data_IF_989781724584
#
_entry.id   IF_989781724584
#
_cell.length_a   1.000
_cell.length_b   1.000
_cell.length_c   1.000
_cell.angle_alpha   90.00
_cell.angle_beta   90.00
_cell.angle_gamma   90.00
#
_symmetry.space_group_name_H-M   'P 1'
#
loop_
_entity.id
_entity.type
_entity.pdbx_description
1 polymer ?
#
# COMPACT_ATOMS: atom_id res chain seq x y z
N UNK A 1 -11.39 29.09 -14.57
CA UNK A 1 -11.26 28.53 -13.08
C UNK A 1 -11.98 28.28 -12.36
N UNK A 2 -11.95 26.43 -13.13
CA UNK A 2 -12.56 25.16 -12.52
C UNK A 2 -12.39 24.99 -11.56
N UNK A 3 -13.74 24.50 -10.87
CA UNK A 3 -14.57 24.41 -9.57
C UNK A 3 -13.65 22.84 -8.98
N UNK A 4 -12.55 23.26 -8.31
CA UNK A 4 -12.90 22.57 -6.91
C UNK A 4 -13.56 22.51 -6.06
N UNK A 5 -14.79 22.37 -6.69
CA UNK A 5 -16.08 21.76 -5.91
C UNK A 5 -16.27 20.69 -5.06
N UNK A 6 -16.40 21.09 -3.78
CA UNK A 6 -16.24 19.95 -2.73
C UNK A 6 -16.97 18.57 -2.93
N UNK A 7 -17.24 18.05 -4.42
CA UNK A 7 -17.29 16.97 -4.67
C UNK A 7 -15.91 15.93 -4.78
N UNK A 8 -15.38 16.86 -5.42
CA UNK A 8 -14.07 16.10 -6.33
C UNK A 8 -13.14 15.39 -4.84
N UNK A 9 -12.95 15.67 -3.89
CA UNK A 9 -12.27 15.40 -2.09
C UNK A 9 -13.22 13.92 -1.94
N UNK A 10 -15.00 14.22 -1.85
CA UNK A 10 -15.87 13.11 -1.43
C UNK A 10 -15.64 12.03 -2.27
N UNK A 11 -15.05 11.95 -3.56
CA UNK A 11 -14.69 10.59 -4.20
C UNK A 11 -13.34 10.35 -4.16
N UNK A 12 -12.52 10.86 -3.75
CA UNK A 12 -11.22 10.58 -3.11
C UNK A 12 -11.35 9.63 -1.98
N UNK A 13 -12.05 10.10 -1.27
CA UNK A 13 -12.20 9.71 0.31
C UNK A 13 -12.91 8.44 0.50
N UNK A 14 -13.92 8.06 -0.79
CA UNK A 14 -14.08 6.94 -0.83
C UNK A 14 -13.44 5.77 -1.71
N UNK A 15 -12.87 6.28 -2.47
CA UNK A 15 -11.80 5.54 -3.25
C UNK A 15 -10.78 5.05 -2.27
N UNK A 16 -9.87 5.87 -1.32
CA UNK A 16 -9.09 5.83 -0.75
C UNK A 16 -9.09 4.56 0.12
N UNK A 17 -10.72 4.82 1.26
CA UNK A 17 -10.94 3.86 1.99
C UNK A 17 -11.20 2.54 1.90
N UNK A 18 -11.35 2.80 0.34
CA UNK A 18 -11.50 1.08 0.35
C UNK A 18 -10.24 0.51 -0.13
N UNK A 19 -9.38 1.30 -1.00
CA UNK A 19 -7.98 1.02 -0.68
C UNK A 19 -7.60 0.86 0.00
N UNK A 20 -7.34 1.35 1.44
CA UNK A 20 -6.93 1.31 2.81
C UNK A 20 -7.55 -0.26 3.13
N UNK A 21 -8.96 -0.38 3.22
CA UNK A 21 -8.69 -1.84 3.60
C UNK A 21 -8.61 -3.01 2.95
N UNK A 22 -8.10 -3.16 1.36
CA UNK A 22 -7.97 -3.82 0.77
C UNK A 22 -6.07 -3.69 1.47
N UNK A 23 -5.85 -2.95 1.54
CA UNK A 23 -4.43 -2.98 2.22
C UNK A 23 -4.19 -3.36 3.57
N UNK A 24 -5.18 -3.42 4.29
CA UNK A 24 -4.79 -4.05 5.31
C UNK A 24 -4.89 -5.37 5.47
N UNK A 25 -6.26 -5.71 4.81
CA UNK A 25 -6.24 -7.57 4.70
C UNK A 25 -4.80 -8.29 3.85
N UNK A 26 -3.83 -6.80 3.16
CA UNK A 26 -3.24 -8.00 2.40
C UNK A 26 -2.03 -7.51 3.88
N UNK A 27 -1.97 -7.06 4.84
CA UNK A 27 -0.74 -7.00 5.68
C UNK A 27 -1.31 -7.26 6.93
N UNK A 28 -2.23 -8.11 7.42
CA UNK A 28 -2.93 -9.20 7.82
C UNK A 28 -2.47 -10.33 7.22
N UNK A 29 -2.80 -10.49 6.05
CA UNK A 29 -2.49 -11.84 5.21
C UNK A 29 -0.55 -11.89 5.27
N UNK A 30 0.47 -10.93 5.29
CA UNK A 30 1.46 -11.36 5.28
C UNK A 30 1.57 -11.32 6.77
N UNK A 31 1.22 -10.82 7.48
CA UNK A 31 2.12 -10.94 9.25
C UNK A 31 1.41 -12.33 9.89
N UNK A 32 0.02 -12.69 9.25
CA UNK A 32 -0.12 -14.00 9.75
C UNK A 32 1.00 -15.26 8.90
N UNK A 33 1.35 -15.62 7.67
CA UNK A 33 2.16 -16.04 7.20
C UNK A 33 4.03 -15.67 7.63
N UNK A 34 4.04 -14.93 8.27
CA UNK A 34 5.42 -14.87 8.69
C UNK A 34 5.58 -15.00 10.00
N UNK A 35 4.44 -15.09 10.73
CA UNK A 35 4.35 -15.72 12.02
C UNK A 35 4.37 -17.25 11.87
N UNK A 36 3.36 -17.82 11.24
CA UNK A 36 3.80 -19.45 11.02
C UNK A 36 5.08 -19.46 10.11
N UNK A 37 5.70 -18.83 9.31
CA UNK A 37 7.29 -19.43 9.12
C UNK A 37 8.29 -19.30 10.16
N UNK A 38 8.00 -18.44 11.23
CA UNK A 38 8.91 -18.10 12.43
C UNK A 38 8.54 -19.43 13.40
N UNK A 39 7.41 -19.49 13.65
CA UNK A 39 7.00 -20.97 14.47
C UNK A 39 8.03 -22.22 13.40
N UNK A 40 7.45 -22.31 12.25
CA UNK A 40 8.27 -23.12 11.53
C UNK A 40 9.84 -22.94 11.74
N UNK A 41 10.47 -22.11 11.66
CA UNK A 41 12.01 -21.85 11.55
C UNK A 41 12.52 -22.16 13.05
N UNK A 42 11.80 -22.33 13.97
CA UNK A 42 11.98 -22.25 15.50
C UNK A 42 12.33 -23.73 16.30
N UNK A 43 11.10 -24.89 14.64
CA UNK A 43 11.24 -26.21 14.79
C UNK A 43 12.80 -27.05 13.79
N UNK A 44 13.00 -26.50 12.69
CA UNK A 44 13.90 -27.21 11.51
C UNK A 44 15.08 -26.10 11.00
N UNK A 45 15.15 -24.80 11.64
CA UNK A 45 15.95 -24.16 11.26
C UNK A 45 16.59 -23.97 10.24
N UNK A 46 15.86 -24.07 9.21
CA UNK A 46 16.09 -23.76 7.48
C UNK A 46 15.89 -22.95 6.76
N UNK A 47 17.53 -22.79 5.92
CA UNK A 47 18.15 -21.22 5.64
C UNK A 47 16.59 -20.56 4.46
N UNK A 48 15.88 -21.60 3.69
CA UNK A 48 15.03 -21.55 2.81
C UNK A 48 13.93 -20.73 3.67
N UNK A 49 13.30 -21.55 4.83
CA UNK A 49 12.13 -20.37 5.47
C UNK A 49 12.90 -19.02 5.84
N UNK A 50 14.10 -19.34 6.25
CA UNK A 50 14.31 -17.50 6.51
C UNK A 50 14.18 -16.66 5.00
N UNK A 51 14.65 -17.29 4.29
CA UNK A 51 14.61 -16.17 2.83
C UNK A 51 12.90 -16.08 2.52
N UNK A 52 12.28 -16.63 2.40
CA UNK A 52 10.55 -16.78 2.92
C UNK A 52 10.13 -15.55 3.36
N UNK A 53 10.45 -15.74 4.73
CA UNK A 53 10.14 -14.68 5.94
C UNK A 53 11.00 -13.30 5.16
N UNK A 54 11.89 -13.01 4.67
CA UNK A 54 12.51 -12.36 4.28
C UNK A 54 11.80 -10.98 3.29
N UNK A 55 11.57 -12.11 2.11
CA UNK A 55 10.42 -12.10 1.20
C UNK A 55 9.40 -11.29 1.27
N UNK A 56 8.65 -12.12 2.59
CA UNK A 56 7.68 -11.43 3.09
C UNK A 56 7.59 -10.32 4.24
N UNK A 57 8.47 -9.66 4.25
CA UNK A 57 8.73 -8.63 5.13
C UNK A 57 8.81 -7.39 4.67
N UNK A 58 9.69 -7.39 3.13
CA UNK A 58 9.85 -6.53 2.19
C UNK A 58 8.62 -6.15 1.76
N UNK A 59 7.27 -7.06 1.48
CA UNK A 59 6.47 -6.99 0.79
C UNK A 59 5.19 -6.28 2.05
N UNK A 60 5.78 -6.43 3.33
CA UNK A 60 4.62 -6.21 4.29
C UNK A 60 5.25 -4.72 4.52
N UNK A 61 6.62 -4.12 4.51
CA UNK A 61 7.06 -2.85 4.79
C UNK A 61 6.18 -2.49 3.32
N UNK A 62 6.62 -2.64 2.06
CA UNK A 62 6.10 -2.13 0.86
C UNK A 62 4.42 -1.26 1.23
N UNK A 63 3.59 -2.61 1.79
CA UNK A 63 2.18 -2.12 1.74
C UNK A 63 2.36 -1.18 3.05
N UNK A 64 3.17 -1.28 3.92
CA UNK A 64 2.74 -0.06 5.22
C UNK A 64 3.51 0.74 4.57
N UNK A 65 4.21 1.43 3.92
CA UNK A 65 4.98 2.72 2.59
C UNK A 65 3.68 3.26 2.30
N UNK A 66 3.19 2.29 0.93
CA UNK A 66 1.58 2.76 0.14
C UNK A 66 0.22 2.90 0.97
N UNK A 67 0.17 2.61 2.32
CA UNK A 67 -0.94 2.91 3.67
C UNK A 67 -0.60 4.50 3.70
N UNK A 68 0.21 4.73 4.25
CA UNK A 68 0.69 6.42 5.23
C UNK A 68 0.91 7.13 3.98
N UNK A 69 1.53 6.64 2.91
CA UNK A 69 1.64 8.03 1.63
C UNK A 69 -0.02 8.31 1.25
N UNK A 70 -0.25 7.09 1.12
CA UNK A 70 -1.97 7.32 1.29
C UNK A 70 -3.01 8.01 2.14
N UNK A 71 -2.61 7.86 3.62
CA UNK A 71 -3.52 8.19 4.90
C UNK A 71 -2.96 9.71 4.28
N UNK A 72 -1.42 9.92 4.36
CA UNK A 72 -1.12 11.71 3.94
C UNK A 72 -1.42 12.58 3.06
N UNK A 73 -1.65 11.59 2.09
CA UNK A 73 -2.29 12.50 1.09
C UNK A 73 -3.85 12.56 1.20
N UNK A 74 -4.79 12.06 1.57
CA UNK A 74 -5.65 12.07 2.42
C UNK A 74 -6.24 13.20 3.54
N UNK A 75 -5.29 12.94 4.80
CA UNK A 75 -5.03 13.95 5.19
C UNK A 75 -5.18 15.73 4.76
N UNK A 76 -3.97 16.16 3.65
CA UNK A 76 -3.44 17.29 2.76
C UNK A 76 -4.87 17.23 2.30
N UNK A 77 -5.78 16.43 1.16
CA UNK A 77 -6.85 16.72 0.95
C UNK A 77 -8.42 17.09 2.10
N UNK A 78 -8.31 16.98 3.04
CA UNK A 78 -9.17 17.59 4.26
C UNK A 78 -8.82 18.65 4.56
N UNK A 79 -7.67 18.99 5.08
CA UNK A 79 -6.57 20.19 4.76
C UNK A 79 -7.16 21.09 3.54
N UNK A 80 -6.85 20.66 2.92
CA UNK A 80 -7.35 21.68 1.44
C UNK A 80 -8.77 21.92 1.48
N UNK A 81 -9.76 21.20 2.00
CA UNK A 81 -10.92 21.45 2.22
C UNK A 81 -11.00 23.05 3.39
N UNK A 82 -10.67 22.07 4.63
CA UNK A 82 -10.51 23.19 5.60
C UNK A 82 -9.83 24.32 4.98
N UNK A 83 -9.00 25.11 4.28
CA UNK A 83 -8.41 25.95 3.53
C UNK A 83 -9.68 26.80 3.02
N UNK A 84 -9.54 25.93 1.96
CA UNK A 84 -11.05 26.49 1.21
C UNK A 84 -11.81 27.14 2.01
N UNK A 85 -12.44 26.35 2.91
CA UNK A 85 -13.74 27.20 4.48
C UNK A 85 -13.36 28.62 4.36
N UNK A 86 -12.22 28.43 4.81
CA UNK A 86 -11.83 29.91 5.45
C UNK A 86 -10.94 30.54 4.54
N UNK A 87 -11.49 30.26 3.36
CA UNK A 87 -11.61 31.53 1.90
C UNK A 87 -9.91 31.53 1.90
N UNK A 88 -9.14 30.65 1.91
CA UNK A 88 -7.65 30.68 1.64
C UNK A 88 -6.90 29.74 0.58
N UNK A 89 -8.22 30.17 -0.86
CA UNK A 89 -7.57 29.43 -2.14
C UNK A 89 -6.45 29.21 -2.87
N UNK A 90 -5.73 30.69 -2.78
CA UNK A 90 -4.13 30.78 -3.36
C UNK A 90 -3.33 29.36 -2.42
N UNK A 91 -3.34 29.24 -0.81
CA UNK A 91 -2.46 28.01 -0.20
C UNK A 91 -3.15 26.86 -0.78
N UNK A 92 -4.49 26.52 -0.54
CA UNK A 92 -5.54 25.55 -1.15
C UNK A 92 -4.77 24.35 -2.31
N UNK A 93 -4.48 25.76 -2.80
CA UNK A 93 -4.27 24.56 -4.10
C UNK A 93 -3.06 24.09 -4.63
N UNK A 94 -1.68 24.79 -3.58
CA UNK A 94 -0.63 24.25 -3.34
C UNK A 94 -0.60 22.93 -3.01
N UNK A 95 -1.62 23.32 -1.66
CA UNK A 95 -1.85 21.45 -1.03
C UNK A 95 -2.39 19.77 -1.33
N UNK A 96 -3.03 20.81 -2.76
CA UNK A 96 -4.37 19.95 -2.88
C UNK A 96 -3.09 19.17 -4.18
N UNK A 97 -2.02 20.08 -4.76
CA UNK A 97 -1.08 19.34 -5.71
C UNK A 97 -0.35 18.51 -4.79
N UNK A 98 0.28 18.77 -4.02
CA UNK A 98 1.07 17.83 -2.61
C UNK A 98 0.39 16.56 -2.49
N UNK A 99 -0.79 17.09 -2.28
CA UNK A 99 -1.71 15.60 -1.76
C UNK A 99 -1.64 14.55 -2.61
N UNK A 100 -2.31 15.24 -4.05
CA UNK A 100 -2.26 14.39 -5.64
C UNK A 100 -0.81 13.39 -5.56
N UNK A 101 0.28 14.30 -5.81
CA UNK A 101 1.57 13.77 -5.55
C UNK A 101 1.40 12.53 -4.93
N UNK A 102 1.32 12.54 -3.54
CA UNK A 102 1.21 11.77 -2.41
C UNK A 102 0.36 10.30 -3.16
N UNK A 103 -0.56 11.00 -3.45
CA UNK A 103 -1.55 9.64 -3.43
C UNK A 103 -0.84 8.86 -4.99
N UNK A 104 -0.42 9.66 -6.09
CA UNK A 104 0.03 8.90 -7.46
C UNK A 104 1.25 8.37 -6.77
N UNK A 105 2.45 9.06 -6.24
CA UNK A 105 3.33 7.75 -5.30
C UNK A 105 2.91 6.50 -4.55
N UNK A 106 1.82 6.54 -3.66
CA UNK A 106 1.07 5.45 -3.06
C UNK A 106 0.63 4.39 -4.40
N UNK A 107 0.20 5.03 -5.24
CA UNK A 107 -0.18 4.25 -6.41
C UNK A 107 0.64 3.17 -7.37
N UNK A 108 1.27 4.03 -7.59
CA UNK A 108 2.84 3.88 -7.87
C UNK A 108 3.87 2.25 -7.08
N UNK A 109 3.82 2.75 -5.58
CA UNK A 109 4.11 1.54 -5.07
C UNK A 109 3.09 -0.01 -4.81
N UNK A 110 1.81 0.96 -5.04
CA UNK A 110 1.14 -0.58 -4.88
C UNK A 110 1.01 -1.61 -6.57
N UNK A 111 1.41 -0.42 -7.59
CA UNK A 111 1.90 -1.12 -9.06
C UNK A 111 2.81 -2.05 -8.59
N UNK A 112 4.16 -1.62 -8.00
CA UNK A 112 5.08 -2.46 -7.80
C UNK A 112 5.05 -3.84 -6.67
N UNK A 113 4.85 -3.36 -5.85
CA UNK A 113 4.09 -4.33 -4.88
C UNK A 113 3.44 -5.49 -5.57
N UNK A 114 2.18 -5.48 -6.61
CA UNK A 114 1.73 -6.44 -7.53
C UNK A 114 2.67 -7.31 -8.00
N UNK A 115 3.75 -6.28 -9.03
CA UNK A 115 4.81 -7.59 -9.32
C UNK A 115 5.87 -8.06 -8.84
N UNK A 116 5.95 -7.60 -7.53
CA UNK A 116 6.58 -8.39 -6.47
C UNK A 116 6.32 -9.65 -5.89
N UNK A 117 4.99 -9.63 -5.88
CA UNK A 117 3.77 -10.30 -5.58
C UNK A 117 3.23 -11.58 -6.56
N UNK A 118 3.35 -11.27 -7.87
CA UNK A 118 3.04 -11.85 -8.65
C UNK A 118 4.48 -12.84 -9.52
N UNK A 119 5.45 -12.01 -9.20
CA UNK A 119 7.13 -12.96 -9.61
C UNK A 119 7.15 -13.82 -8.43
N UNK A 120 6.94 -14.00 -7.35
CA UNK A 120 7.72 -14.76 -6.23
C UNK A 120 6.42 -15.48 -6.61
N UNK A 121 5.11 -15.57 -6.41
CA UNK A 121 4.05 -16.37 -6.84
C UNK A 121 4.81 -17.70 -7.94
N UNK A 122 5.04 -16.97 -9.06
CA UNK A 122 5.35 -17.90 -10.59
C UNK A 122 6.80 -18.84 -9.95
N UNK A 123 7.47 -18.18 -9.21
CA UNK A 123 8.99 -18.87 -9.18
C UNK A 123 8.60 -20.33 -7.86
N UNK A 124 7.85 -19.90 -6.91
CA UNK A 124 7.19 -20.81 -6.19
C UNK A 124 6.60 -21.80 -7.00
N UNK A 125 5.93 -21.77 -7.65
CA UNK A 125 4.63 -22.49 -8.70
C UNK A 125 6.09 -23.67 -9.27
N UNK A 126 6.95 -22.62 -10.17
CA UNK A 126 7.71 -22.90 -11.03
C UNK A 126 8.94 -24.00 -10.21
N UNK A 127 9.65 -24.18 -9.01
CA UNK A 127 9.79 -25.36 -8.46
C UNK A 127 9.19 -26.12 -7.84
N UNK A 128 8.08 -26.09 -7.49
CA UNK A 128 7.18 -27.19 -7.12
C UNK A 128 6.90 -28.09 -8.98
N UNK A 129 6.21 -27.62 -9.92
CA UNK A 129 6.46 -28.14 -11.13
C UNK A 129 7.73 -28.88 -11.62
N UNK A 130 8.57 -28.44 -11.49
CA UNK A 130 9.64 -28.93 -11.62
C UNK A 130 10.39 -30.67 -10.92
N UNK A 131 9.39 -29.96 -9.68
CA UNK A 131 9.87 -31.24 -8.53
C UNK A 131 8.70 -32.62 -8.58
N UNK A 132 7.76 -32.44 -9.71
CA UNK A 132 6.44 -33.09 -10.06
C UNK A 132 7.08 -34.02 -11.51
N UNK A 133 8.26 -33.71 -11.70
CA UNK A 133 8.63 -34.12 -12.62
C UNK A 133 9.79 -35.72 -13.13
#
# INVERSE_FOLDING_TARGET
MEALTLTTPGLLFSAISLIMLAYTNRFLAYAAVIRNLSDKYTERQEKAIIHQIKNLKLRLDLTRWMQIFGITSLLLCVLTMFLIYINQNNFAVWIFGLALLLLILSLLFLIWEIQISAKALRHHLADIEDDLK
#
